data_IF_475836956758
#
_entry.id   IF_475836956758
#
_cell.length_a   1.000
_cell.length_b   1.000
_cell.length_c   1.000
_cell.angle_alpha   90.00
_cell.angle_beta   90.00
_cell.angle_gamma   90.00
#
_symmetry.space_group_name_H-M   'P 1'
#
loop_
_entity.id
_entity.type
_entity.pdbx_description
1 polymer ?
#
# COMPACT_ATOMS: atom_id res chain seq x y z
N UNK A 1 13.58 16.35 3.37
CA UNK A 1 14.26 15.14 2.50
C UNK A 1 15.79 15.17 2.35
N UNK A 2 16.65 14.10 2.97
CA UNK A 2 18.04 14.43 2.92
C UNK A 2 18.07 14.14 1.09
N UNK A 3 19.02 15.36 1.18
CA UNK A 3 19.77 15.36 0.06
C UNK A 3 20.31 13.90 -0.76
N UNK A 4 19.80 13.75 -1.91
CA UNK A 4 20.14 12.82 -2.74
C UNK A 4 21.89 12.38 -2.57
N UNK A 5 22.29 11.63 -2.49
CA UNK A 5 24.13 11.53 -1.87
C UNK A 5 24.39 10.40 -2.77
N UNK A 6 24.50 10.49 -4.20
CA UNK A 6 25.20 9.69 -5.16
C UNK A 6 23.66 9.08 -5.77
N UNK A 7 23.91 7.54 -6.10
CA UNK A 7 22.94 6.57 -6.55
C UNK A 7 22.16 6.09 -5.79
N UNK A 8 20.90 5.54 -6.56
CA UNK A 8 19.85 5.98 -5.44
C UNK A 8 20.10 4.69 -4.43
N UNK A 9 20.44 3.28 -5.46
CA UNK A 9 21.67 2.04 -4.17
C UNK A 9 21.94 2.90 -3.72
N UNK A 10 23.18 3.67 -3.77
CA UNK A 10 23.95 4.04 -2.80
C UNK A 10 22.93 4.65 -1.15
N UNK A 11 22.22 5.35 -1.68
CA UNK A 11 21.01 5.70 -0.89
C UNK A 11 20.70 4.80 -0.18
N UNK A 12 20.14 3.80 -0.91
CA UNK A 12 19.58 2.95 0.02
C UNK A 12 19.99 1.91 0.66
N UNK A 13 21.34 1.44 0.34
CA UNK A 13 22.64 0.30 1.22
C UNK A 13 23.50 1.27 2.53
N UNK A 14 23.30 2.91 2.39
CA UNK A 14 23.98 3.72 3.63
C UNK A 14 23.08 4.39 4.47
N UNK A 15 21.59 4.64 3.65
CA UNK A 15 20.85 5.49 5.10
C UNK A 15 19.43 4.55 5.06
N UNK A 16 18.79 3.46 4.17
CA UNK A 16 17.70 2.78 4.24
C UNK A 16 16.71 3.03 3.60
N UNK A 17 16.69 3.89 2.39
CA UNK A 17 16.14 5.04 1.74
C UNK A 17 16.13 5.17 0.44
N UNK A 18 14.93 5.66 -0.04
CA UNK A 18 14.94 5.73 -1.54
C UNK A 18 14.57 4.18 -2.02
N UNK A 19 14.06 3.43 -1.50
CA UNK A 19 13.08 2.25 -2.46
C UNK A 19 11.83 2.23 -1.45
N UNK A 20 11.18 1.18 -2.46
CA UNK A 20 9.69 1.20 -1.59
C UNK A 20 9.84 -0.53 -1.19
N UNK A 21 8.97 -0.59 -0.80
CA UNK A 21 8.80 -2.52 -0.22
C UNK A 21 7.45 -3.14 -0.72
N UNK A 22 8.09 -2.79 -2.15
CA UNK A 22 6.94 -3.81 -2.94
C UNK A 22 6.52 -5.58 -2.42
N UNK A 23 7.56 -5.91 -2.25
CA UNK A 23 6.99 -7.49 -1.21
C UNK A 23 5.55 -7.49 -0.30
N UNK A 24 6.17 -6.86 0.64
CA UNK A 24 5.17 -6.50 1.85
C UNK A 24 3.85 -5.62 1.55
N UNK A 25 3.69 -5.26 0.24
CA UNK A 25 2.02 -4.31 -0.33
C UNK A 25 1.71 -4.89 -1.62
N UNK A 26 1.92 -6.39 -2.01
CA UNK A 26 1.23 -6.59 -2.86
C UNK A 26 0.18 -7.10 -2.52
N UNK A 27 -0.60 -6.65 -3.88
CA UNK A 27 -2.25 -6.86 -3.60
C UNK A 27 -2.87 -7.82 -4.10
N UNK A 28 -3.73 -8.11 -3.72
CA UNK A 28 -4.46 -9.54 -3.71
C UNK A 28 -4.01 -10.85 -3.33
N UNK A 29 -4.88 -11.60 -3.11
CA UNK A 29 -3.97 -13.11 -2.77
C UNK A 29 -2.96 -13.98 -3.73
N UNK A 30 -3.34 -13.19 -4.86
CA UNK A 30 -2.21 -13.61 -6.08
C UNK A 30 -1.25 -12.60 -6.40
N UNK A 31 -0.61 -11.74 -5.27
CA UNK A 31 0.69 -11.31 -4.97
C UNK A 31 1.02 -10.03 -6.14
N UNK A 32 -0.27 -9.43 -6.51
CA UNK A 32 -0.29 -8.69 -7.86
C UNK A 32 0.40 -7.22 -7.62
N UNK A 33 1.43 -6.49 -8.10
CA UNK A 33 2.36 -5.39 -8.31
C UNK A 33 1.59 -4.48 -7.46
N UNK A 34 2.06 -3.57 -6.52
CA UNK A 34 1.37 -2.61 -6.00
C UNK A 34 0.66 -1.63 -6.94
N UNK A 35 -0.54 -1.07 -6.48
CA UNK A 35 -1.53 -0.79 -7.23
C UNK A 35 -1.02 1.28 -7.28
N UNK A 36 -0.82 1.78 -8.40
CA UNK A 36 -0.41 3.70 -8.51
C UNK A 36 -1.86 4.01 -8.26
N UNK A 37 -2.64 3.16 -8.00
CA UNK A 37 -4.15 3.93 -7.49
C UNK A 37 -4.98 3.36 -6.56
N UNK A 38 -5.38 3.97 -5.92
CA UNK A 38 -6.33 3.49 -4.17
C UNK A 38 -7.82 3.85 -4.52
N UNK A 39 -8.44 3.10 -4.20
CA UNK A 39 -9.69 3.08 -4.19
C UNK A 39 -10.69 2.74 -3.34
N UNK A 40 -11.95 3.65 -2.90
CA UNK A 40 -12.63 3.37 -1.83
C UNK A 40 -13.72 2.33 -2.31
N UNK A 41 -15.14 1.79 -1.59
CA UNK A 41 -15.66 1.11 -2.00
C UNK A 41 -16.44 1.39 -3.11
N UNK A 42 -17.03 3.02 -3.13
CA UNK A 42 -17.77 3.08 -3.52
C UNK A 42 -17.06 3.46 -5.49
N UNK A 43 -15.70 3.91 -5.56
CA UNK A 43 -15.06 4.06 -6.53
C UNK A 43 -14.94 2.60 -7.22
N UNK A 44 -14.45 1.98 -6.50
CA UNK A 44 -14.54 0.06 -6.75
C UNK A 44 -15.92 -0.50 -7.45
N UNK A 45 -16.72 0.09 -6.64
CA UNK A 45 -18.45 -0.39 -7.32
C UNK A 45 -18.27 -0.20 -8.79
N UNK A 46 -18.27 1.43 -8.84
CA UNK A 46 -18.45 2.36 -10.21
C UNK A 46 -17.33 1.72 -11.35
N UNK A 47 -16.08 1.61 -11.06
CA UNK A 47 -15.10 1.26 -11.75
C UNK A 47 -16.03 -0.49 -12.34
N UNK A 48 -15.79 -1.91 -11.73
CA UNK A 48 -16.87 -2.65 -11.46
C UNK A 48 -18.00 -2.82 -12.65
N UNK A 49 -18.77 -2.05 -12.69
CA UNK A 49 -19.67 -1.33 -13.00
C UNK A 49 -19.47 -0.69 -14.30
N UNK A 50 -18.85 -0.41 -14.59
CA UNK A 50 -18.36 0.05 -16.26
C UNK A 50 -17.64 -0.80 -17.14
N UNK A 51 -16.50 -1.26 -16.14
CA UNK A 51 -15.62 -2.38 -17.38
C UNK A 51 -16.54 -3.64 -17.05
N UNK A 52 -17.02 -3.72 -16.34
CA UNK A 52 -17.79 -5.56 -16.16
C UNK A 52 -16.94 -6.66 -15.84
N UNK A 53 -17.17 -7.65 -16.21
CA UNK A 53 -16.19 -8.92 -15.61
C UNK A 53 -15.29 -9.16 -16.49
N UNK A 54 -14.29 -9.13 -16.53
CA UNK A 54 -12.74 -8.87 -16.99
C UNK A 54 -12.21 -10.17 -16.19
N UNK A 55 -11.75 -11.18 -17.47
CA UNK A 55 -11.59 -12.89 -17.36
C UNK A 55 -9.86 -12.34 -17.91
N UNK A 56 -8.45 -13.07 -16.99
CA UNK A 56 -7.46 -12.80 -17.76
C UNK A 56 -7.15 -14.38 -18.45
N UNK A 57 -6.53 -14.16 -19.13
CA UNK A 57 -6.20 -15.48 -20.38
C UNK A 57 -5.42 -16.81 -19.49
N UNK A 58 -5.49 -17.65 -20.12
CA UNK A 58 -4.66 -18.85 -19.18
C UNK A 58 -3.50 -19.06 -20.23
N UNK A 59 -2.07 -18.91 -19.66
CA UNK A 59 -0.97 -19.54 -20.36
C UNK A 59 -1.10 -19.16 -21.90
N UNK A 60 -1.29 -17.93 -22.30
CA UNK A 60 -0.60 -17.22 -23.26
C UNK A 60 1.01 -17.67 -23.96
N UNK A 61 0.74 -17.98 -24.98
CA UNK A 61 1.67 -18.58 -25.60
C UNK A 61 2.10 -17.15 -26.40
N UNK A 62 3.87 -16.70 -26.03
CA UNK A 62 3.91 -15.50 -27.30
C UNK A 62 4.49 -15.89 -28.84
N UNK A 63 3.43 -15.24 -29.80
CA UNK A 63 3.81 -15.30 -30.96
C UNK A 63 4.49 -14.75 -31.64
N UNK A 64 5.74 -13.53 -31.14
CA UNK A 64 6.65 -12.89 -32.03
C UNK A 64 8.02 -12.76 -30.84
N UNK A 65 8.86 -12.64 -31.25
CA UNK A 65 10.04 -12.01 -30.40
C UNK A 65 9.79 -10.65 -29.87
N UNK A 66 9.86 -10.05 -28.33
CA UNK A 66 9.42 -8.92 -28.04
C UNK A 66 10.68 -8.22 -27.79
N UNK A 67 11.01 -7.09 -29.22
CA UNK A 67 12.12 -6.07 -29.28
C UNK A 67 11.02 -5.16 -28.55
N UNK A 68 12.00 -4.52 -27.27
CA UNK A 68 11.69 -3.57 -26.20
C UNK A 68 12.98 -3.03 -25.84
N UNK A 69 13.89 -3.19 -25.66
CA UNK A 69 15.36 -3.08 -26.15
C UNK A 69 16.72 -3.73 -26.15
N UNK A 70 17.82 -3.31 -26.76
CA UNK A 70 19.24 -3.87 -27.38
C UNK A 70 19.50 -5.04 -26.12
N UNK A 71 19.14 -5.04 -25.32
CA UNK A 71 19.66 -6.31 -24.20
C UNK A 71 18.66 -7.27 -23.50
N UNK A 72 17.56 -7.40 -24.16
CA UNK A 72 16.83 -8.05 -23.40
C UNK A 72 15.28 -8.11 -23.28
N UNK A 73 14.98 -8.80 -24.85
CA UNK A 73 13.26 -8.59 -25.01
C UNK A 73 12.11 -9.39 -24.16
N UNK A 74 11.09 -9.17 -23.98
CA UNK A 74 10.50 -9.60 -23.35
C UNK A 74 10.10 -10.82 -23.34
N UNK A 75 10.86 -11.67 -23.85
CA UNK A 75 10.84 -13.12 -24.27
C UNK A 75 10.81 -13.70 -25.05
N UNK A 76 10.61 -14.76 -25.84
CA UNK A 76 10.90 -15.75 -27.12
C UNK A 76 9.43 -15.77 -27.75
N UNK A 77 9.54 -15.94 -29.40
CA UNK A 77 8.44 -16.62 -29.94
C UNK A 77 8.45 -18.24 -28.82
N UNK A 78 6.78 -18.84 -29.41
CA UNK A 78 6.76 -19.98 -28.12
C UNK A 78 7.10 -19.99 -26.61
N UNK A 79 7.33 -18.51 -25.68
CA UNK A 79 7.18 -18.86 -24.17
C UNK A 79 6.06 -19.05 -24.08
N UNK A 80 5.69 -19.47 -22.80
CA UNK A 80 4.79 -19.65 -22.10
C UNK A 80 4.68 -18.47 -20.97
N UNK A 81 3.61 -17.72 -21.12
CA UNK A 81 3.33 -16.35 -19.94
C UNK A 81 2.55 -17.03 -19.38
N UNK A 82 2.66 -16.90 -17.64
CA UNK A 82 1.88 -17.53 -17.20
C UNK A 82 1.52 -16.33 -16.60
N UNK A 83 -0.03 -16.36 -16.57
CA UNK A 83 -1.29 -15.00 -16.36
C UNK A 83 -2.07 -15.64 -14.72
N UNK A 84 -2.39 -14.75 -14.13
CA UNK A 84 -3.04 -15.19 -13.11
C UNK A 84 -4.46 -16.13 -13.34
N UNK A 85 -5.18 -16.14 -14.07
CA UNK A 85 -6.19 -17.15 -14.79
C UNK A 85 -7.07 -16.64 -13.63
N UNK A 86 -7.68 -15.57 -13.74
CA UNK A 86 -8.21 -14.94 -12.67
C UNK A 86 -9.66 -14.18 -13.50
N UNK A 87 -10.71 -14.20 -12.86
CA UNK A 87 -11.86 -13.62 -13.27
C UNK A 87 -12.44 -11.96 -11.71
N UNK A 88 -13.03 -10.98 -12.34
CA UNK A 88 -13.63 -10.26 -11.86
C UNK A 88 -13.16 -8.73 -12.49
N UNK A 89 -13.87 -7.75 -11.68
CA UNK A 89 -14.12 -6.15 -11.80
C UNK A 89 -12.82 -5.86 -12.06
N UNK A 90 -12.71 -4.80 -12.82
CA UNK A 90 -10.96 -3.99 -12.87
C UNK A 90 -10.75 -3.71 -11.93
N UNK A 91 -11.69 -3.65 -10.44
CA UNK A 91 -11.25 -3.18 -9.08
C UNK A 91 -10.22 -4.14 -8.44
N UNK A 92 -10.20 -4.81 -9.27
CA UNK A 92 -9.56 -6.17 -8.26
C UNK A 92 -7.61 -6.13 -8.74
N UNK A 93 -7.18 -5.03 -9.76
CA UNK A 93 -6.03 -4.64 -10.19
C UNK A 93 -5.70 -3.38 -9.15
N UNK A 94 -6.62 -3.15 -8.38
CA UNK A 94 -5.88 -1.53 -7.02
C UNK A 94 -6.27 -2.15 -5.90
N UNK A 95 -5.94 -1.29 -4.97
CA UNK A 95 -6.11 -1.43 -3.62
C UNK A 95 -7.39 -1.03 -3.53
N UNK A 96 -8.00 -1.48 -2.78
CA UNK A 96 -9.64 -1.10 -2.49
C UNK A 96 -9.24 -1.30 -0.99
N UNK A 97 -9.67 0.67 -0.32
CA UNK A 97 -9.40 0.52 1.14
C UNK A 97 -10.91 0.54 1.50
N UNK A 98 -11.30 -0.75 2.49
CA UNK A 98 -12.20 -1.04 3.30
C UNK A 98 -12.13 -0.68 4.75
N UNK A 99 -13.26 0.73 4.58
CA UNK A 99 -13.54 1.78 6.10
C UNK A 99 -14.27 0.91 7.18
N UNK A 100 -13.88 0.32 7.95
CA UNK A 100 -14.90 -0.31 8.74
C UNK A 100 -15.34 1.01 10.05
N UNK A 101 -16.44 0.78 10.43
CA UNK A 101 -17.18 1.80 11.38
C UNK A 101 -16.80 1.35 12.62
N UNK A 102 -15.97 0.12 12.57
CA UNK A 102 -15.37 -0.05 14.31
C UNK A 102 -14.30 0.13 14.61
N UNK A 103 -13.13 0.99 13.59
CA UNK A 103 -12.47 1.27 13.94
C UNK A 103 -11.89 2.51 14.33
N UNK A 104 -13.30 3.44 14.49
CA UNK A 104 -12.91 4.34 15.60
C UNK A 104 -12.70 4.62 16.47
N UNK A 105 -13.49 3.24 16.85
CA UNK A 105 -13.27 3.37 18.75
C UNK A 105 -14.39 4.06 19.67
N UNK A 106 -15.00 4.23 21.08
CA UNK A 106 -15.92 4.67 21.66
C UNK A 106 -15.00 6.19 21.70
N UNK A 107 -15.79 7.04 21.76
CA UNK A 107 -15.65 8.01 22.02
C UNK A 107 -15.24 9.06 20.99
N UNK A 108 -14.45 8.23 19.86
CA UNK A 108 -13.91 9.55 18.93
C UNK A 108 -14.70 9.66 18.02
N UNK A 109 -15.17 11.21 17.89
CA UNK A 109 -15.69 12.04 17.20
C UNK A 109 -14.66 12.99 15.86
N UNK A 110 -13.98 12.23 15.93
CA UNK A 110 -12.75 13.22 15.48
C UNK A 110 -13.30 12.98 13.55
N UNK A 111 -13.51 13.91 12.60
CA UNK A 111 -13.87 13.97 11.48
C UNK A 111 -13.29 13.46 10.47
N UNK A 112 -11.95 13.33 10.17
CA UNK A 112 -11.23 12.51 9.23
C UNK A 112 -10.16 11.27 9.74
N UNK A 113 -10.93 10.29 10.08
CA UNK A 113 -10.36 9.15 11.02
C UNK A 113 -9.89 8.48 9.35
N UNK A 114 -8.78 8.06 9.49
CA UNK A 114 -8.55 7.68 8.09
C UNK A 114 -8.40 5.95 8.62
N UNK A 115 -8.96 4.81 7.08
CA UNK A 115 -8.71 3.51 7.56
C UNK A 115 -7.26 3.17 8.05
N UNK A 116 -7.42 2.07 8.88
CA UNK A 116 -6.68 1.43 9.79
C UNK A 116 -6.06 0.72 8.58
N UNK A 117 -6.28 -0.31 7.63
CA UNK A 117 -5.94 -1.10 6.55
C UNK A 117 -4.97 0.10 5.38
N UNK A 118 -5.82 1.12 5.31
CA UNK A 118 -5.17 1.62 4.13
C UNK A 118 -3.75 2.77 4.52
N UNK A 119 -3.69 2.44 6.03
CA UNK A 119 -2.58 3.53 6.73
C UNK A 119 -1.31 2.29 7.16
N UNK A 120 -2.16 0.88 7.05
CA UNK A 120 -1.15 -0.20 7.28
C UNK A 120 -0.08 -0.18 6.03
N UNK A 121 -1.26 -0.35 4.77
CA UNK A 121 -0.33 -1.01 3.50
C UNK A 121 0.53 0.63 3.00
N UNK A 122 0.06 1.70 3.16
CA UNK A 122 1.08 2.94 2.78
C UNK A 122 1.98 3.00 3.85
N UNK A 123 1.91 2.53 4.57
CA UNK A 123 3.65 1.99 5.99
C UNK A 123 4.13 1.51 5.29
N UNK A 124 3.37 -0.22 5.37
CA UNK A 124 4.25 -1.04 4.73
C UNK A 124 4.86 -0.99 3.19
N UNK A 125 4.53 0.35 2.42
CA UNK A 125 5.05 0.19 1.24
C UNK A 125 6.16 1.34 1.44
N UNK A 126 5.96 2.76 2.26
CA UNK A 126 7.21 3.37 2.83
C UNK A 126 8.52 2.82 3.50
N UNK A 127 8.32 1.07 4.03
CA UNK A 127 8.48 0.56 4.85
C UNK A 127 10.54 0.86 4.56
N UNK A 128 11.34 1.31 5.16
CA UNK A 128 12.83 1.00 4.91
C UNK A 128 13.49 -0.42 5.69
N UNK A 129 13.81 -1.20 5.06
CA UNK A 129 14.96 -2.31 5.10
C UNK A 129 15.28 -2.21 7.24
N UNK A 130 15.87 -1.03 7.19
CA UNK A 130 16.22 -1.19 8.77
C UNK A 130 15.16 -0.53 9.56
N UNK A 131 13.86 -0.24 9.33
CA UNK A 131 12.74 -0.69 10.53
C UNK A 131 12.51 1.45 10.84
N UNK A 132 12.61 2.28 10.04
CA UNK A 132 12.46 4.09 10.14
C UNK A 132 11.87 3.98 11.28
N UNK A 133 11.67 5.57 11.65
CA UNK A 133 10.76 5.94 12.88
C UNK A 133 9.75 6.72 12.01
N UNK A 134 8.78 6.56 11.87
CA UNK A 134 7.20 7.50 11.28
C UNK A 134 7.16 8.36 11.87
N UNK A 135 7.32 9.44 11.52
CA UNK A 135 6.89 10.87 11.90
C UNK A 135 5.19 11.52 11.46
N UNK A 136 4.18 11.32 12.38
CA UNK A 136 3.19 12.24 11.61
C UNK A 136 3.56 13.72 12.92
N UNK A 137 3.47 14.53 11.76
CA UNK A 137 3.08 15.72 12.61
C UNK A 137 1.70 16.08 13.12
N UNK A 138 0.84 15.33 12.47
CA UNK A 138 -0.66 15.83 12.70
C UNK A 138 -1.59 14.81 12.99
N UNK A 139 -1.12 14.18 14.04
CA UNK A 139 -1.77 12.39 14.22
C UNK A 139 -3.22 12.60 14.30
N UNK A 140 -3.67 13.43 14.92
CA UNK A 140 -5.35 13.34 15.40
C UNK A 140 -5.35 12.49 16.24
N UNK A 141 -6.58 11.72 15.78
CA UNK A 141 -6.94 10.40 17.01
C UNK A 141 -6.16 9.23 16.36
N UNK A 142 -5.18 9.35 16.30
CA UNK A 142 -3.98 8.78 15.73
C UNK A 142 -3.85 7.59 15.16
N UNK A 143 -4.47 7.60 14.07
CA UNK A 143 -4.61 6.34 13.27
C UNK A 143 -3.28 5.45 12.35
N UNK A 144 -2.08 6.83 11.99
CA UNK A 144 -0.82 6.33 11.13
C UNK A 144 -0.23 5.52 12.92
N UNK A 145 -0.10 6.02 13.70
CA UNK A 145 0.20 5.74 15.20
C UNK A 145 0.15 3.76 15.19
N UNK A 146 -1.63 3.38 15.10
CA UNK A 146 -2.09 2.50 15.65
C UNK A 146 -1.42 1.56 14.46
N UNK A 147 -1.75 1.73 13.29
CA UNK A 147 -1.39 1.49 12.07
C UNK A 147 0.60 1.03 12.12
N UNK A 148 0.84 1.82 12.52
CA UNK A 148 2.25 1.48 12.82
C UNK A 148 3.03 0.67 13.89
N UNK A 149 2.26 0.74 15.13
CA UNK A 149 2.37 -0.37 16.49
C UNK A 149 1.93 -1.62 15.56
N UNK A 150 0.88 -1.89 15.01
CA UNK A 150 0.51 -3.40 14.08
C UNK A 150 1.83 -3.49 13.18
N UNK A 151 2.29 -2.89 12.72
CA UNK A 151 3.79 -3.31 12.03
C UNK A 151 4.47 -3.65 12.74
N UNK A 152 4.61 -3.22 13.71
CA UNK A 152 6.15 -3.47 14.66
C UNK A 152 6.84 -1.84 14.57
N UNK A 153 6.06 -1.10 14.62
CA UNK A 153 7.30 -0.06 13.95
C UNK A 153 7.34 1.41 14.91
N UNK A 154 8.31 1.92 15.27
CA UNK A 154 8.83 3.38 16.20
C UNK A 154 7.76 3.87 15.45
N UNK A 155 7.03 4.98 15.70
CA UNK A 155 6.24 6.20 15.89
C UNK A 155 6.46 6.78 16.76
N UNK A 156 6.42 8.75 15.65
CA UNK A 156 6.13 9.44 16.74
C UNK A 156 5.18 10.87 16.40
N UNK A 157 4.05 11.01 17.15
CA UNK A 157 2.64 11.57 16.78
C UNK A 157 2.89 12.80 17.41
N UNK A 158 2.68 13.98 16.72
CA UNK A 158 2.30 15.46 17.53
C UNK A 158 0.86 15.90 17.25
N UNK A 159 0.24 16.01 18.28
CA UNK A 159 -1.55 16.69 18.00
C UNK A 159 -1.16 18.18 19.05
N UNK A 160 -2.24 19.02 18.55
CA UNK A 160 -2.37 20.32 19.12
C UNK A 160 -3.11 20.22 20.32
N UNK A 161 -4.45 19.19 19.77
CA UNK A 161 -5.79 19.51 20.07
C UNK A 161 -5.77 18.11 22.15
N UNK A 162 -5.75 18.69 22.98
CA UNK A 162 -5.83 17.94 24.18
C UNK A 162 -6.39 16.55 24.06
N UNK A 163 -7.43 16.87 23.58
CA UNK A 163 -8.68 16.00 23.43
C UNK A 163 -8.49 14.95 22.47
N UNK A 164 -8.06 15.22 21.25
CA UNK A 164 -7.52 14.43 20.17
C UNK A 164 -6.10 12.97 20.65
N UNK A 165 -5.41 13.95 20.90
CA UNK A 165 -4.32 13.63 21.40
C UNK A 165 -4.40 12.41 22.84
N UNK A 166 -5.72 12.25 23.75
CA UNK A 166 -5.86 11.70 24.73
C UNK A 166 -6.59 10.15 24.18
N UNK A 167 -7.00 10.40 22.80
CA UNK A 167 -8.04 9.40 21.75
C UNK A 167 -6.65 8.85 21.48
N UNK A 168 -5.74 9.32 20.75
CA UNK A 168 -4.69 8.71 19.91
C UNK A 168 -3.69 7.66 21.10
N UNK A 169 -3.79 8.09 22.07
CA UNK A 169 -3.19 7.17 23.46
C UNK A 169 -3.76 6.08 23.49
N UNK A 170 -4.87 6.11 23.85
CA UNK A 170 -5.91 5.10 24.13
C UNK A 170 -6.07 4.65 23.19
N UNK A 171 -6.31 4.75 21.85
CA UNK A 171 -6.31 3.57 20.48
C UNK A 171 -5.23 2.98 20.48
N UNK A 172 -3.33 3.69 20.20
CA UNK A 172 -2.33 3.17 20.56
C UNK A 172 -2.12 2.39 21.53
N UNK A 173 -2.66 2.55 22.70
CA UNK A 173 -2.55 1.40 23.81
C UNK A 173 -3.34 0.08 23.60
N UNK A 174 -4.65 0.05 23.14
CA UNK A 174 -5.77 -0.60 22.65
C UNK A 174 -5.59 -1.20 21.77
N UNK A 175 -4.27 -1.23 20.56
CA UNK A 175 -4.07 -1.88 19.47
C UNK A 175 -3.43 -3.12 19.25
N UNK A 176 -3.67 -4.19 20.27
CA UNK A 176 -2.49 -5.08 20.39
C UNK A 176 -3.62 -5.99 19.83
#
# INVERSE_FOLDING_TARGET
MKPRDGTIVHNALTWGVAGMNIDASRVGELGRWPANLLLDEEAAAQLDAQTGILTSGTNCVRRKEGHFLEHGGLGKAGDVQTTYGDSGGASRFFYCSKASKKERGPGNNHTTVKPLDLMEYLLGLLSTPNGGVILDPFMGSGSTLVAARRLGRKCIGIELDPHNYEIAVQRVHGAD
#
